data_IF_682616877059
#
_entry.id   IF_682616877059
#
_cell.length_a   1.000
_cell.length_b   1.000
_cell.length_c   1.000
_cell.angle_alpha   90.00
_cell.angle_beta   90.00
_cell.angle_gamma   90.00
#
_symmetry.space_group_name_H-M   'P 1'
#
loop_
_entity.id
_entity.type
_entity.pdbx_description
1 polymer ?
#
# COMPACT_ATOMS: atom_id res chain seq x y z
N UNK A 1 -49.19 33.71 -36.91
CA UNK A 1 -48.81 33.65 -36.17
C UNK A 1 -47.22 32.37 -35.79
N UNK A 2 -46.96 31.70 -36.81
CA UNK A 2 -45.11 31.29 -36.23
C UNK A 2 -44.19 31.98 -36.06
N UNK A 3 -44.28 33.40 -36.89
CA UNK A 3 -43.00 33.55 -36.75
C UNK A 3 -42.09 34.56 -35.38
N UNK A 4 -43.32 35.03 -34.18
CA UNK A 4 -43.19 35.44 -32.99
C UNK A 4 -42.73 33.92 -32.28
N UNK A 5 -43.39 32.89 -32.10
CA UNK A 5 -42.71 32.01 -31.19
C UNK A 5 -41.56 31.39 -31.35
N UNK A 6 -40.83 31.27 -32.93
CA UNK A 6 -39.41 30.80 -32.91
C UNK A 6 -38.14 32.07 -32.48
N UNK A 7 -38.96 33.42 -32.03
CA UNK A 7 -37.98 34.56 -31.39
C UNK A 7 -37.69 34.13 -30.15
N UNK A 8 -39.08 33.92 -29.33
CA UNK A 8 -39.56 33.33 -28.27
C UNK A 8 -38.73 32.46 -27.87
N UNK A 9 -38.12 31.47 -28.70
CA UNK A 9 -37.85 29.75 -28.27
C UNK A 9 -36.27 30.05 -28.25
N UNK A 10 -35.53 30.93 -29.64
CA UNK A 10 -34.34 31.22 -29.19
C UNK A 10 -33.59 32.67 -28.71
N UNK A 11 -34.85 33.62 -27.72
CA UNK A 11 -34.38 34.17 -26.82
C UNK A 11 -34.49 33.12 -25.04
N UNK A 12 -34.95 31.90 -25.05
CA UNK A 12 -35.18 31.30 -23.92
C UNK A 12 -33.80 30.76 -23.80
N UNK A 13 -33.68 29.91 -25.01
CA UNK A 13 -32.42 29.33 -25.11
C UNK A 13 -30.89 29.92 -25.52
N UNK A 14 -31.25 31.48 -25.40
CA UNK A 14 -29.98 32.27 -25.19
C UNK A 14 -29.82 32.55 -23.99
N UNK A 15 -31.20 32.76 -22.70
CA UNK A 15 -30.80 32.81 -21.66
C UNK A 15 -29.87 32.09 -20.92
N UNK A 16 -30.82 30.85 -21.21
CA UNK A 16 -30.40 29.54 -20.83
C UNK A 16 -28.86 29.51 -20.78
N UNK A 17 -28.57 29.59 -22.22
CA UNK A 17 -27.04 29.67 -22.41
C UNK A 17 -26.21 30.83 -21.85
N UNK A 18 -26.87 31.75 -21.61
CA UNK A 18 -26.36 33.16 -20.57
C UNK A 18 -26.17 32.59 -19.10
N UNK A 19 -27.02 31.96 -18.94
CA UNK A 19 -26.98 31.48 -17.23
C UNK A 19 -26.38 30.36 -17.02
N UNK A 20 -26.04 29.27 -17.93
CA UNK A 20 -25.40 27.82 -17.46
C UNK A 20 -24.12 28.75 -18.01
N UNK A 21 -23.76 29.92 -18.88
CA UNK A 21 -22.27 30.42 -18.77
C UNK A 21 -21.83 31.36 -17.70
N UNK A 22 -22.94 31.55 -16.96
CA UNK A 22 -22.25 32.67 -15.27
C UNK A 22 -22.66 31.74 -14.60
N UNK A 23 -23.14 30.35 -14.62
CA UNK A 23 -22.70 29.30 -13.43
C UNK A 23 -21.42 28.42 -13.30
N UNK A 24 -20.83 28.33 -14.98
CA UNK A 24 -19.88 27.80 -15.29
C UNK A 24 -18.28 29.08 -14.83
N UNK A 25 -19.12 30.18 -14.35
CA UNK A 25 -18.07 31.41 -14.54
C UNK A 25 -17.71 31.01 -13.26
N UNK A 26 -19.03 31.13 -12.50
CA UNK A 26 -19.03 31.41 -10.26
C UNK A 26 -17.86 30.20 -9.66
N UNK A 27 -17.86 29.17 -10.66
CA UNK A 27 -16.83 28.20 -10.07
C UNK A 27 -15.38 28.50 -10.32
N UNK A 28 -15.12 29.31 -10.80
CA UNK A 28 -13.70 30.22 -11.68
C UNK A 28 -13.59 31.57 -10.53
N UNK A 29 -13.31 31.62 -9.61
CA UNK A 29 -12.71 32.61 -8.95
C UNK A 29 -11.79 31.81 -7.40
N UNK A 30 -10.16 31.72 -8.13
CA UNK A 30 -9.27 31.52 -6.90
C UNK A 30 -9.56 32.66 -5.55
N UNK A 31 -10.39 32.37 -4.55
CA UNK A 31 -10.11 33.34 -3.31
C UNK A 31 -7.99 32.95 -2.87
N UNK A 32 -7.43 34.02 -3.04
CA UNK A 32 -6.12 33.94 -2.62
C UNK A 32 -5.85 34.18 -1.73
N UNK A 33 -5.02 33.76 -0.42
CA UNK A 33 -4.28 34.88 0.38
C UNK A 33 -3.41 34.24 -0.41
N UNK A 34 -1.84 35.29 0.03
CA UNK A 34 -0.63 35.30 -0.17
C UNK A 34 -0.11 33.90 0.43
N UNK A 35 -0.26 32.50 0.01
CA UNK A 35 0.54 31.56 0.40
C UNK A 35 1.64 31.83 -1.01
N UNK A 36 3.07 31.60 -0.60
CA UNK A 36 4.39 31.85 -1.27
C UNK A 36 4.11 30.12 -1.69
N UNK A 37 3.48 30.03 -2.67
CA UNK A 37 3.71 28.79 -4.06
C UNK A 37 4.83 28.30 -4.36
N UNK A 38 5.24 27.74 -3.35
CA UNK A 38 6.79 27.11 -3.49
C UNK A 38 6.74 26.56 -5.13
N UNK A 39 7.36 26.98 -5.85
CA UNK A 39 7.48 26.43 -7.73
C UNK A 39 7.20 24.56 -7.34
N UNK A 40 6.87 24.53 -8.45
CA UNK A 40 6.38 22.71 -8.19
C UNK A 40 7.68 22.05 -8.71
N UNK A 41 8.83 21.89 -8.18
CA UNK A 41 9.52 21.10 -8.02
C UNK A 41 9.23 19.76 -8.40
N UNK A 42 9.40 18.37 -9.21
CA UNK A 42 9.54 17.65 -8.79
C UNK A 42 10.79 17.39 -7.85
N UNK A 43 10.80 16.82 -6.73
CA UNK A 43 11.78 16.50 -5.59
C UNK A 43 13.48 15.85 -6.62
N UNK A 44 14.34 16.91 -6.74
CA UNK A 44 15.60 15.79 -7.62
C UNK A 44 15.63 14.56 -8.04
N UNK A 45 15.60 13.81 -9.17
CA UNK A 45 15.57 12.62 -9.86
C UNK A 45 16.29 11.82 -8.51
N UNK A 46 15.77 10.55 -8.41
CA UNK A 46 15.45 9.73 -7.29
C UNK A 46 17.79 9.41 -7.16
N UNK A 47 17.99 9.54 -5.93
CA UNK A 47 19.23 9.19 -5.86
C UNK A 47 19.59 7.91 -5.92
N UNK A 48 19.42 6.97 -6.77
CA UNK A 48 18.64 5.82 -7.03
C UNK A 48 20.62 5.20 -5.77
N UNK A 49 19.64 4.50 -5.16
CA UNK A 49 20.41 3.54 -4.00
C UNK A 49 21.32 2.80 -4.82
N UNK A 50 22.92 3.05 -4.93
CA UNK A 50 23.54 1.89 -5.62
C UNK A 50 23.83 0.92 -5.04
N UNK A 51 23.04 0.10 -5.26
CA UNK A 51 23.27 -1.23 -4.35
C UNK A 51 23.64 -2.03 -5.92
N UNK A 52 25.18 -2.51 -5.16
CA UNK A 52 25.43 -3.13 -6.20
C UNK A 52 25.20 -4.74 -6.66
N UNK A 53 24.96 -4.99 -7.51
CA UNK A 53 25.09 -6.31 -7.73
C UNK A 53 25.73 -7.71 -7.18
N UNK A 54 24.72 -8.74 -6.68
CA UNK A 54 25.64 -10.07 -5.85
C UNK A 54 26.63 -10.72 -7.48
N UNK A 55 27.29 -10.58 -8.16
CA UNK A 55 27.64 -11.18 -9.33
C UNK A 55 27.94 -12.76 -8.88
N UNK A 56 28.10 -13.41 -7.82
CA UNK A 56 28.45 -14.69 -7.95
C UNK A 56 27.23 -15.33 -7.93
N UNK A 57 26.34 -14.59 -6.77
CA UNK A 57 24.56 -14.89 -7.09
C UNK A 57 23.87 -15.28 -8.49
N UNK A 58 24.45 -14.05 -9.14
CA UNK A 58 23.47 -13.66 -10.28
C UNK A 58 24.11 -15.03 -11.32
N UNK A 59 25.44 -15.26 -11.35
CA UNK A 59 25.84 -16.64 -12.02
C UNK A 59 25.92 -17.86 -11.97
N UNK A 60 25.43 -17.70 -10.41
CA UNK A 60 24.63 -19.08 -9.96
C UNK A 60 23.51 -19.28 -10.20
N UNK A 61 22.44 -18.19 -10.59
CA UNK A 61 21.24 -18.47 -10.67
C UNK A 61 20.90 -18.29 -12.38
N UNK A 62 21.82 -18.64 -13.05
CA UNK A 62 21.35 -18.21 -14.82
C UNK A 62 20.50 -19.21 -14.77
N UNK A 63 20.49 -20.53 -14.52
CA UNK A 63 19.23 -21.38 -15.13
C UNK A 63 17.88 -20.64 -14.60
N UNK A 64 17.79 -19.84 -14.04
CA UNK A 64 16.71 -19.42 -13.26
C UNK A 64 15.95 -18.24 -14.32
N UNK A 65 14.18 -18.49 -14.09
CA UNK A 65 13.66 -16.65 -15.01
C UNK A 65 14.30 -16.13 -14.08
N UNK A 66 14.48 -15.00 -15.09
CA UNK A 66 14.82 -13.58 -15.37
C UNK A 66 14.76 -13.00 -14.15
N UNK A 67 13.22 -12.99 -13.63
CA UNK A 67 12.79 -12.52 -12.58
C UNK A 67 13.45 -13.08 -11.05
N UNK A 68 13.30 -14.33 -10.78
CA UNK A 68 14.39 -15.17 -9.87
C UNK A 68 15.67 -14.80 -9.61
N UNK A 69 16.70 -14.70 -11.16
CA UNK A 69 17.86 -14.34 -10.65
C UNK A 69 18.22 -12.54 -10.75
N UNK A 70 17.41 -12.45 -11.27
CA UNK A 70 16.64 -10.26 -10.42
C UNK A 70 17.00 -10.47 -8.68
N UNK A 71 15.76 -10.82 -8.15
CA UNK A 71 15.78 -11.00 -7.13
C UNK A 71 17.08 -11.57 -6.38
N UNK A 72 17.50 -12.13 -6.78
CA UNK A 72 18.49 -13.32 -5.82
C UNK A 72 19.83 -12.41 -5.97
N UNK A 73 19.85 -11.88 -7.20
CA UNK A 73 21.19 -10.71 -7.02
C UNK A 73 21.33 -9.49 -6.55
N UNK A 74 19.76 -8.94 -6.12
CA UNK A 74 19.64 -7.90 -5.15
C UNK A 74 19.15 -7.87 -3.48
N UNK A 75 18.83 -9.60 -3.44
CA UNK A 75 17.73 -9.73 -2.27
C UNK A 75 18.94 -9.12 -1.24
N UNK A 76 20.01 -8.68 -1.18
CA UNK A 76 20.85 -7.89 0.02
C UNK A 76 20.82 -6.73 0.10
N UNK A 77 19.91 -6.38 -1.19
CA UNK A 77 19.36 -4.58 -1.29
C UNK A 77 18.23 -4.02 -0.54
N UNK A 78 18.58 -3.80 0.78
CA UNK A 78 17.25 -3.48 1.62
C UNK A 78 17.39 -2.11 2.04
N UNK A 79 18.03 -0.79 1.39
CA UNK A 79 17.64 0.21 2.10
C UNK A 79 17.71 1.09 0.49
N UNK A 80 16.02 1.55 0.63
CA UNK A 80 15.65 2.59 -0.09
C UNK A 80 14.99 3.82 0.32
N UNK A 81 15.36 4.86 -0.28
CA UNK A 81 14.72 6.28 0.48
C UNK A 81 13.46 6.06 -0.09
N UNK A 82 12.37 6.67 0.92
CA UNK A 82 11.27 7.71 1.27
C UNK A 82 11.21 8.49 -0.14
N UNK A 83 10.53 8.82 -1.36
CA UNK A 83 9.93 9.29 -2.38
C UNK A 83 9.06 10.35 -1.96
N UNK A 84 7.80 9.85 -1.70
CA UNK A 84 6.87 10.32 -0.88
C UNK A 84 6.20 9.94 0.55
N UNK A 85 5.41 10.36 1.11
CA UNK A 85 5.75 10.31 2.27
C UNK A 85 4.47 11.18 3.20
N UNK A 86 3.56 10.27 3.51
CA UNK A 86 1.93 11.01 3.93
C UNK A 86 2.72 11.08 5.83
N UNK A 87 1.83 12.50 6.27
CA UNK A 87 2.08 12.66 7.51
C UNK A 87 2.23 11.78 8.53
N UNK A 88 2.59 11.53 10.19
CA UNK A 88 3.01 10.61 10.90
C UNK A 88 1.32 10.25 11.03
N UNK A 89 1.20 8.87 12.01
CA UNK A 89 -0.15 9.14 12.58
C UNK A 89 -0.79 9.92 13.90
N UNK A 90 -1.68 10.11 14.11
CA UNK A 90 -2.06 10.72 15.03
C UNK A 90 -2.11 9.97 16.24
N UNK A 91 -1.52 10.74 17.67
CA UNK A 91 -1.48 9.76 18.95
C UNK A 91 -2.91 8.73 19.13
N UNK A 92 -3.58 8.80 18.93
CA UNK A 92 -4.92 8.31 19.31
C UNK A 92 -5.25 7.66 17.76
N UNK A 93 -4.39 7.09 16.86
CA UNK A 93 -4.94 6.23 15.87
C UNK A 93 -5.36 4.96 16.18
N UNK A 94 -6.11 4.46 16.18
CA UNK A 94 -7.40 3.36 16.71
C UNK A 94 -6.50 1.92 15.62
N UNK A 95 -6.45 2.44 14.07
CA UNK A 95 -6.36 1.66 12.97
C UNK A 95 -5.93 1.94 12.01
N UNK A 96 -4.52 1.46 11.70
CA UNK A 96 -3.76 1.85 10.30
C UNK A 96 -4.24 0.78 9.15
N UNK A 97 -4.86 1.43 8.18
CA UNK A 97 -5.19 0.35 6.89
C UNK A 97 -4.00 1.08 5.77
N UNK A 98 -2.56 -0.28 5.69
CA UNK A 98 -1.83 -0.16 4.77
C UNK A 98 -1.62 -0.75 3.86
N UNK A 99 -2.17 -0.32 2.91
CA UNK A 99 -2.52 -1.01 1.29
C UNK A 99 -2.01 -0.70 0.61
N UNK A 100 -1.21 -2.55 0.15
CA UNK A 100 -0.64 -2.62 -1.00
C UNK A 100 -1.17 -1.82 -2.41
N UNK A 101 -0.49 -1.29 -3.03
CA UNK A 101 -0.97 -0.66 -4.34
C UNK A 101 0.43 -0.29 -5.23
N UNK A 102 -0.26 0.24 -6.98
CA UNK A 102 0.96 0.33 -7.48
C UNK A 102 0.63 1.79 -8.42
N UNK A 103 2.00 3.02 -8.68
CA UNK A 103 1.04 3.91 -9.25
C UNK A 103 0.09 4.13 -10.11
N UNK A 104 -0.03 3.28 -11.14
CA UNK A 104 -1.28 3.21 -12.43
C UNK A 104 -2.42 2.84 -11.88
N UNK A 105 -2.49 2.28 -10.21
CA UNK A 105 -4.14 1.74 -9.25
C UNK A 105 -4.58 3.47 -8.94
N UNK A 106 -4.70 4.10 -9.76
CA UNK A 106 -5.36 5.58 -9.42
C UNK A 106 -6.87 5.36 -9.19
N UNK A 107 -7.62 4.62 -10.55
CA UNK A 107 -8.68 4.27 -10.21
C UNK A 107 -8.69 3.55 -8.58
N UNK A 108 -8.20 2.70 -8.39
CA UNK A 108 -8.61 1.39 -7.28
C UNK A 108 -8.13 2.38 -5.80
N UNK A 109 -6.96 3.02 -5.69
CA UNK A 109 -7.01 4.03 -4.60
C UNK A 109 -8.08 5.19 -4.41
N UNK A 110 -8.95 5.60 -5.53
CA UNK A 110 -9.94 6.47 -5.70
C UNK A 110 -11.02 5.70 -5.35
N UNK A 111 -11.76 4.70 -5.49
CA UNK A 111 -12.52 3.49 -5.44
C UNK A 111 -12.55 3.14 -3.14
N UNK A 112 -11.65 3.08 -3.24
CA UNK A 112 -10.84 2.67 -2.08
C UNK A 112 -11.50 4.00 -0.70
N UNK A 113 -10.67 5.20 -1.18
CA UNK A 113 -11.54 6.36 -0.73
C UNK A 113 -12.59 6.68 -0.45
N UNK A 114 -13.05 6.44 -1.36
CA UNK A 114 -14.67 6.93 -1.42
C UNK A 114 -15.67 5.51 -1.15
N UNK A 115 -14.88 4.50 -0.78
CA UNK A 115 -15.63 3.15 -0.16
C UNK A 115 -15.31 3.06 1.62
N UNK A 116 -14.63 1.30 1.66
CA UNK A 116 -13.77 1.48 2.91
C UNK A 116 -13.12 2.04 3.61
N UNK A 117 -11.92 2.27 2.75
CA UNK A 117 -10.70 3.46 3.12
C UNK A 117 -11.46 4.64 3.72
N UNK A 118 -12.66 5.19 3.69
CA UNK A 118 -12.71 6.56 4.17
C UNK A 118 -12.32 6.35 6.05
N UNK A 119 -11.27 7.58 5.20
CA UNK A 119 -10.59 8.11 7.21
C UNK A 119 -11.69 9.07 7.68
N UNK A 120 -12.09 8.39 9.14
CA UNK A 120 -12.54 9.54 10.04
C UNK A 120 -12.55 8.81 10.84
N UNK A 121 -13.21 9.85 11.92
CA UNK A 121 -13.13 9.73 13.51
C UNK A 121 -13.65 8.57 13.78
N UNK A 122 -13.39 7.53 14.43
CA UNK A 122 -14.46 6.19 14.99
C UNK A 122 -14.73 6.98 16.32
N UNK A 123 -15.63 6.37 17.04
CA UNK A 123 -15.51 6.32 18.85
C UNK A 123 -14.57 6.30 19.69
N UNK A 124 -13.91 5.22 19.39
CA UNK A 124 -12.49 4.97 20.12
C UNK A 124 -11.26 5.61 19.39
N UNK A 125 -11.06 6.32 18.74
CA UNK A 125 -10.22 7.00 17.72
C UNK A 125 -9.98 7.18 16.47
N UNK A 126 -8.77 7.66 16.04
CA UNK A 126 -8.58 7.76 14.60
C UNK A 126 -8.05 6.98 13.41
N UNK A 127 -9.16 6.62 12.02
CA UNK A 127 -8.35 6.09 11.46
C UNK A 127 -7.25 6.38 10.34
N UNK A 128 -6.37 5.46 9.74
CA UNK A 128 -5.33 6.30 9.07
C UNK A 128 -5.40 5.23 8.00
N UNK A 129 -5.29 5.88 6.22
CA UNK A 129 -5.17 5.34 5.67
C UNK A 129 -3.74 5.31 5.16
N UNK A 130 -2.90 4.41 4.14
CA UNK A 130 -1.88 4.52 3.58
C UNK A 130 -1.70 3.55 2.23
N UNK A 131 -1.23 4.13 0.99
CA UNK A 131 -1.33 3.39 -0.04
C UNK A 131 0.51 3.13 0.03
N UNK A 132 0.64 2.36 -0.09
CA UNK A 132 2.16 1.60 -0.08
C UNK A 132 2.46 1.27 -1.79
N UNK A 133 3.62 1.83 -2.46
CA UNK A 133 3.62 2.06 -3.68
C UNK A 133 5.69 1.92 -3.97
N UNK A 134 5.90 1.01 -4.91
CA UNK A 134 7.19 1.41 -5.37
C UNK A 134 7.11 2.41 -6.85
N UNK A 135 8.44 2.23 -7.49
CA UNK A 135 8.59 3.25 -8.65
C UNK A 135 7.68 2.62 -9.72
N UNK A 136 7.20 2.49 -10.42
CA UNK A 136 6.87 1.81 -11.81
C UNK A 136 6.79 2.47 -13.38
N UNK A 137 6.76 2.18 -14.23
CA UNK A 137 7.15 2.86 -15.51
C UNK A 137 6.75 4.25 -15.91
N UNK A 138 6.38 4.62 -17.10
CA UNK A 138 6.62 6.17 -17.64
C UNK A 138 5.01 6.43 -16.94
N UNK A 139 3.96 5.94 -16.67
CA UNK A 139 2.59 6.20 -16.53
C UNK A 139 2.48 5.37 -14.78
N UNK A 140 1.36 6.39 -13.89
CA UNK A 140 1.32 7.96 -14.53
C UNK A 140 2.40 8.48 -13.74
N UNK A 141 2.78 9.53 -14.98
CA UNK A 141 4.12 10.82 -14.58
C UNK A 141 3.96 11.22 -13.07
N UNK A 142 5.39 11.27 -12.94
CA UNK A 142 5.59 11.30 -11.27
C UNK A 142 4.87 12.76 -10.57
N UNK A 143 4.76 13.56 -11.29
CA UNK A 143 3.88 14.54 -10.97
C UNK A 143 2.20 14.72 -10.26
N UNK A 144 1.54 13.71 -11.15
CA UNK A 144 0.60 12.94 -10.70
C UNK A 144 0.22 12.32 -9.82
N UNK A 145 1.68 11.66 -9.34
CA UNK A 145 1.67 10.47 -8.46
C UNK A 145 1.66 11.47 -6.74
N UNK A 146 2.68 12.62 -7.28
CA UNK A 146 2.93 14.01 -6.28
C UNK A 146 1.86 14.81 -6.22
N UNK A 147 1.16 15.03 -7.23
CA UNK A 147 -0.90 15.63 -6.99
C UNK A 147 -1.31 14.87 -5.89
N UNK A 148 -1.38 13.59 -6.52
CA UNK A 148 -2.36 12.88 -5.43
C UNK A 148 -1.74 12.51 -4.08
N UNK A 149 -0.52 12.19 -3.52
CA UNK A 149 0.13 12.24 -3.05
C UNK A 149 -0.07 13.65 -1.65
N UNK A 150 -0.19 14.99 -2.30
CA UNK A 150 -0.17 16.47 -1.75
C UNK A 150 -2.20 16.39 -1.69
N UNK A 151 -2.46 16.07 -2.22
CA UNK A 151 -4.01 15.96 -2.39
C UNK A 151 -4.52 15.10 -0.71
N UNK A 152 -4.24 14.05 -0.65
CA UNK A 152 -4.98 12.88 -0.26
C UNK A 152 -4.35 12.45 0.76
N UNK A 153 -2.83 12.98 1.12
CA UNK A 153 -1.98 13.05 2.26
C UNK A 153 -2.18 11.08 2.69
N UNK A 154 -1.76 10.54 1.50
CA UNK A 154 -2.02 8.74 1.68
C UNK A 154 -1.01 8.25 1.21
N UNK A 155 -0.14 8.50 0.66
CA UNK A 155 0.77 8.03 -0.45
C UNK A 155 2.47 8.07 0.54
N UNK A 156 2.40 6.71 0.34
CA UNK A 156 3.67 6.34 0.80
C UNK A 156 5.06 5.48 -0.18
N UNK A 157 5.85 6.31 -0.81
CA UNK A 157 6.16 5.89 -1.98
C UNK A 157 7.60 5.49 -1.84
N UNK A 158 8.29 4.37 -2.31
CA UNK A 158 9.83 4.13 -2.26
C UNK A 158 10.79 4.12 -3.09
N UNK A 159 11.85 4.16 -3.63
CA UNK A 159 12.65 4.53 -4.43
C UNK A 159 13.38 3.00 -5.19
N UNK A 160 12.03 1.97 -5.42
CA UNK A 160 12.39 0.71 -5.80
C UNK A 160 11.57 0.11 -6.93
N UNK A 161 11.94 -0.38 -7.89
CA UNK A 161 11.25 -0.89 -9.13
C UNK A 161 9.96 -1.89 -8.39
N UNK A 162 8.71 -1.45 -8.88
CA UNK A 162 7.21 -1.99 -8.73
C UNK A 162 7.44 -3.56 -9.22
N UNK A 163 7.20 -4.58 -8.32
CA UNK A 163 7.65 -5.93 -8.89
C UNK A 163 6.87 -6.96 -7.76
N UNK A 164 6.13 -8.07 -8.37
CA UNK A 164 5.61 -8.95 -7.67
C UNK A 164 6.61 -8.90 -6.56
N UNK A 165 7.83 -9.40 -6.68
CA UNK A 165 8.71 -9.74 -5.90
C UNK A 165 9.55 -9.13 -4.96
N UNK A 166 9.27 -7.91 -5.05
CA UNK A 166 9.68 -6.62 -4.19
C UNK A 166 8.28 -6.22 -3.09
N UNK A 167 7.50 -6.68 -3.38
CA UNK A 167 6.34 -6.81 -2.12
C UNK A 167 7.21 -7.20 -0.50
N UNK A 168 7.78 -7.76 -0.83
CA UNK A 168 8.39 -7.96 0.50
C UNK A 168 9.28 -6.77 0.80
N UNK A 169 10.37 -6.14 -0.02
CA UNK A 169 10.56 -4.51 0.38
C UNK A 169 9.51 -3.58 0.87
N UNK A 170 8.52 -3.61 0.16
CA UNK A 170 7.75 -2.77 0.78
C UNK A 170 6.37 -3.20 1.88
N UNK A 171 6.92 -4.75 2.54
CA UNK A 171 6.76 -4.71 3.98
C UNK A 171 7.56 -4.60 4.57
N UNK A 172 8.84 -4.57 4.79
CA UNK A 172 10.43 -3.99 5.03
C UNK A 172 9.92 -2.69 5.91
N UNK A 173 9.91 -2.14 4.41
CA UNK A 173 10.04 -0.52 4.45
C UNK A 173 8.59 -0.01 5.26
N UNK A 174 7.58 -0.65 5.32
CA UNK A 174 6.45 -0.65 5.76
C UNK A 174 6.63 -0.49 7.44
N UNK A 175 7.15 -1.76 7.60
CA UNK A 175 7.78 -2.48 8.76
C UNK A 175 8.32 -0.91 9.87
N UNK A 176 9.49 -0.48 8.99
CA UNK A 176 10.54 0.86 9.63
C UNK A 176 9.42 1.95 9.35
N UNK A 177 8.64 2.48 8.05
CA UNK A 177 8.49 3.63 8.39
C UNK A 177 7.18 3.53 10.19
N UNK A 178 6.35 2.47 9.71
CA UNK A 178 4.85 2.14 11.30
C UNK A 178 6.30 2.21 12.73
N UNK A 179 6.96 1.79 12.84
CA UNK A 179 8.08 2.19 13.69
C UNK A 179 8.34 3.85 13.73
N UNK A 180 8.68 4.74 12.94
CA UNK A 180 8.70 6.38 13.08
C UNK A 180 7.60 6.51 13.38
N UNK A 181 6.61 6.76 12.37
CA UNK A 181 5.03 6.96 11.93
C UNK A 181 4.46 7.18 12.91
N UNK A 182 4.30 6.28 13.28
CA UNK A 182 3.12 5.14 13.65
C UNK A 182 3.72 4.30 15.23
N UNK A 183 4.37 5.06 15.70
CA UNK A 183 4.78 3.98 17.27
C UNK A 183 3.72 3.71 18.04
N UNK A 184 2.39 4.26 18.19
CA UNK A 184 1.15 4.22 18.77
C UNK A 184 -0.36 3.70 18.50
N UNK A 185 -0.10 3.63 17.03
CA UNK A 185 -1.06 2.68 16.33
C UNK A 185 -2.05 1.45 16.87
N UNK A 186 -3.00 1.42 17.72
CA UNK A 186 -3.60 0.32 17.93
C UNK A 186 -3.20 -1.02 16.90
N UNK A 187 -3.98 -1.04 15.96
CA UNK A 187 -4.14 -2.76 14.77
C UNK A 187 -3.99 -1.65 13.57
N UNK A 188 -2.74 -2.92 12.98
CA UNK A 188 -2.79 -2.26 11.88
C UNK A 188 -3.19 -3.56 10.73
N UNK A 189 -4.35 -3.10 9.76
CA UNK A 189 -4.62 -4.12 8.90
C UNK A 189 -4.40 -3.75 7.74
N UNK A 190 -3.35 -4.97 6.79
CA UNK A 190 -2.67 -5.29 5.83
C UNK A 190 -3.91 -5.31 4.81
N UNK A 191 -3.56 -5.32 3.62
CA UNK A 191 -4.34 -5.28 2.05
C UNK A 191 -3.86 -5.30 0.71
N UNK A 192 -4.39 -6.11 0.29
CA UNK A 192 -4.57 -5.54 -1.67
C UNK A 192 -5.22 -4.37 -2.11
N UNK A 193 -5.41 -3.64 -2.81
CA UNK A 193 -5.80 -2.46 -3.58
C UNK A 193 -7.22 -3.29 -4.44
N UNK A 194 -7.10 -4.26 -4.68
CA UNK A 194 -8.48 -4.99 -5.37
C UNK A 194 -9.35 -6.23 -3.97
N UNK A 195 -9.34 -5.69 -3.07
CA UNK A 195 -10.18 -6.08 -2.49
C UNK A 195 -11.39 -5.80 -1.57
N UNK A 196 -12.03 -5.98 -0.93
CA UNK A 196 -13.44 -5.32 -0.42
C UNK A 196 -13.25 -5.76 1.75
N UNK A 197 -12.68 -4.57 1.97
CA UNK A 197 -12.90 -4.71 3.64
C UNK A 197 -14.07 -4.48 3.86
N UNK A 198 -14.93 -4.45 4.75
CA UNK A 198 -15.98 -4.25 5.68
C UNK A 198 -15.24 -3.86 6.93
N UNK A 199 -14.80 -2.67 6.76
CA UNK A 199 -14.49 -1.86 7.82
C UNK A 199 -14.50 -1.67 9.32
N UNK A 200 -16.25 -1.51 9.33
CA UNK A 200 -17.23 -1.72 10.33
C UNK A 200 -17.03 -2.70 11.17
N UNK A 201 -17.09 -4.05 10.51
CA UNK A 201 -17.06 -5.30 11.27
C UNK A 201 -15.59 -5.67 11.70
N UNK A 202 -14.58 -5.04 11.17
CA UNK A 202 -13.23 -4.97 11.72
C UNK A 202 -13.32 -4.19 13.02
N UNK A 203 -13.57 -3.21 13.06
CA UNK A 203 -13.39 -2.05 14.39
C UNK A 203 -14.34 -2.89 15.34
N UNK A 204 -15.53 -3.37 15.19
CA UNK A 204 -16.31 -4.18 16.22
C UNK A 204 -15.43 -5.42 17.12
N UNK A 205 -14.83 -6.37 15.80
CA UNK A 205 -13.87 -7.71 16.04
C UNK A 205 -12.59 -6.85 17.34
N UNK A 206 -11.95 -5.75 16.67
CA UNK A 206 -10.79 -5.33 17.83
C UNK A 206 -11.44 -4.71 19.00
N UNK A 207 -12.50 -4.10 19.21
CA UNK A 207 -12.81 -3.43 20.64
C UNK A 207 -12.81 -4.63 21.61
N UNK A 208 -12.29 -6.01 21.21
CA UNK A 208 -12.39 -6.79 22.51
C UNK A 208 -10.80 -6.98 22.67
N UNK A 209 -9.78 -6.66 21.90
CA UNK A 209 -8.76 -6.90 22.23
C UNK A 209 -7.65 -5.89 23.06
N UNK A 210 -6.97 -6.59 23.64
CA UNK A 210 -5.78 -5.79 23.87
C UNK A 210 -4.78 -5.06 23.10
N UNK A 211 -4.02 -4.09 22.14
CA UNK A 211 -3.30 -3.63 21.47
C UNK A 211 -1.70 -3.79 21.97
N UNK A 212 -1.64 -4.72 23.17
CA UNK A 212 -0.40 -4.37 23.71
C UNK A 212 -0.34 -6.40 24.02
N UNK A 213 -1.20 -7.08 23.53
CA UNK A 213 -1.16 -8.69 23.03
C UNK A 213 -1.02 -9.09 21.79
N UNK A 214 -0.60 -10.07 21.71
CA UNK A 214 -0.28 -10.35 20.47
C UNK A 214 -1.34 -11.30 19.75
N UNK A 215 -1.35 -10.14 18.68
CA UNK A 215 -3.27 -10.83 17.63
C UNK A 215 -2.11 -10.27 16.16
N UNK A 216 -2.46 -11.76 15.43
CA UNK A 216 -2.56 -11.70 13.94
C UNK A 216 -3.96 -12.41 13.74
N UNK A 217 -4.37 -12.22 12.63
CA UNK A 217 -5.53 -12.65 12.32
C UNK A 217 -6.02 -12.68 11.09
N UNK A 218 -6.26 -13.20 9.96
CA UNK A 218 -6.52 -13.32 8.71
C UNK A 218 -7.02 -14.78 7.87
N UNK A 219 -7.00 -15.08 6.97
CA UNK A 219 -7.52 -16.75 6.17
C UNK A 219 -5.73 -17.42 6.44
N UNK A 220 -5.57 -17.85 7.36
CA UNK A 220 -4.47 -18.95 7.65
C UNK A 220 -4.24 -20.30 7.15
N UNK A 221 -3.67 -19.98 5.89
CA UNK A 221 -3.25 -21.13 4.95
C UNK A 221 -2.13 -22.06 5.38
N UNK A 222 -2.49 -23.44 5.47
CA UNK A 222 -1.72 -24.34 6.28
C UNK A 222 -1.60 -25.14 5.41
N UNK A 223 -0.24 -26.08 5.52
CA UNK A 223 0.26 -27.00 4.67
C UNK A 223 0.31 -26.55 3.07
N UNK A 224 0.75 -25.17 2.77
CA UNK A 224 0.96 -24.36 1.84
C UNK A 224 2.32 -25.52 0.93
N UNK A 225 1.75 -25.67 -0.33
CA UNK A 225 2.96 -26.13 -1.32
C UNK A 225 3.30 -25.22 -2.09
N UNK A 226 4.89 -25.09 -1.77
CA UNK A 226 5.93 -23.92 -2.84
C UNK A 226 5.24 -24.16 -4.52
N UNK A 227 4.78 -23.42 -4.89
CA UNK A 227 4.05 -23.66 -6.37
C UNK A 227 5.50 -24.03 -7.19
N UNK A 228 5.25 -25.17 -7.94
CA UNK A 228 6.65 -25.51 -9.20
C UNK A 228 6.31 -25.43 -10.29
N UNK A 229 5.14 -24.64 -10.51
CA UNK A 229 4.78 -24.34 -12.21
C UNK A 229 5.35 -22.63 -12.52
N UNK A 230 6.55 -23.47 -13.96
CA UNK A 230 7.17 -22.37 -13.96
C UNK A 230 6.39 -21.07 -14.37
N UNK A 231 4.78 -21.29 -15.02
CA UNK A 231 3.97 -20.29 -15.93
C UNK A 231 3.40 -19.60 -14.76
N UNK A 232 3.42 -19.79 -13.59
CA UNK A 232 2.60 -18.65 -12.27
C UNK A 232 3.14 -18.08 -11.99
N UNK A 233 2.38 -16.50 -11.61
CA UNK A 233 3.60 -15.98 -10.88
C UNK A 233 4.07 -16.18 -9.27
N UNK A 234 3.79 -17.21 -8.75
CA UNK A 234 4.14 -17.47 -7.52
C UNK A 234 5.08 -18.90 -7.31
N UNK A 235 5.32 -18.89 -8.56
CA UNK A 235 6.51 -19.74 -9.20
C UNK A 235 7.86 -19.66 -7.96
N UNK A 236 8.04 -20.63 -7.70
CA UNK A 236 9.26 -20.68 -6.42
C UNK A 236 10.05 -21.97 -6.69
N UNK A 237 11.77 -22.40 -7.37
CA UNK A 237 12.33 -23.44 -7.43
C UNK A 237 13.11 -24.23 -6.65
N UNK A 238 13.50 -25.00 -6.25
CA UNK A 238 14.03 -25.51 -5.15
C UNK A 238 15.09 -25.47 -4.56
N UNK A 239 16.13 -24.59 -5.85
CA UNK A 239 16.93 -24.12 -5.22
C UNK A 239 16.78 -22.56 -4.13
N UNK A 240 15.12 -22.34 -4.35
CA UNK A 240 15.20 -20.96 -3.37
C UNK A 240 14.92 -21.58 -2.00
N UNK A 241 13.74 -22.48 -2.33
CA UNK A 241 12.93 -23.15 -0.98
C UNK A 241 12.39 -24.76 -1.11
N UNK A 242 13.96 -25.56 0.09
CA UNK A 242 13.77 -26.74 -0.24
C UNK A 242 12.66 -27.34 0.95
N UNK A 243 12.09 -26.82 1.50
CA UNK A 243 11.44 -27.65 2.32
C UNK A 243 10.29 -27.88 1.41
N UNK A 244 9.45 -28.83 2.22
CA UNK A 244 8.50 -29.47 1.39
C UNK A 244 6.74 -28.44 1.49
N UNK A 245 6.58 -28.03 2.97
CA UNK A 245 5.70 -26.69 2.63
C UNK A 245 6.32 -25.39 3.66
N UNK A 246 5.56 -24.41 2.91
CA UNK A 246 5.55 -23.22 3.94
C UNK A 246 5.39 -23.52 5.40
N UNK A 247 5.70 -22.41 5.86
CA UNK A 247 5.21 -22.38 7.51
C UNK A 247 3.63 -21.87 7.11
N UNK A 248 2.84 -22.39 8.15
CA UNK A 248 1.15 -21.49 8.17
C UNK A 248 1.54 -19.82 8.15
N UNK A 249 1.07 -19.65 6.97
CA UNK A 249 0.40 -17.69 6.95
C UNK A 249 -0.29 -17.18 6.46
N UNK A 250 -0.85 -15.95 6.95
CA UNK A 250 -1.78 -15.52 6.16
C UNK A 250 -1.78 -14.57 4.78
N UNK A 251 -2.88 -15.06 4.18
CA UNK A 251 -2.84 -15.12 3.12
C UNK A 251 -4.21 -14.35 2.06
N UNK A 252 -4.61 -14.77 1.50
CA UNK A 252 -5.92 -14.03 0.68
C UNK A 252 -6.43 -12.63 0.68
N UNK A 253 -5.45 -11.70 0.94
CA UNK A 253 -5.77 -10.32 0.21
C UNK A 253 -5.65 -9.42 1.53
N UNK A 254 -5.53 -9.94 3.01
CA UNK A 254 -5.67 -8.90 3.80
C UNK A 254 -5.38 -9.49 5.41
N UNK A 255 -4.91 -9.03 6.11
CA UNK A 255 -4.77 -9.69 7.87
C UNK A 255 -4.22 -8.53 8.73
N UNK A 256 -5.35 -8.73 9.45
CA UNK A 256 -4.95 -7.37 11.03
C UNK A 256 -3.85 -8.15 12.12
N UNK A 257 -3.30 -7.17 12.68
CA UNK A 257 -1.67 -6.98 13.55
C UNK A 257 -2.26 -5.98 14.70
N UNK A 258 -1.58 -6.98 15.66
CA UNK A 258 -2.08 -5.53 16.90
C UNK A 258 -0.35 -4.69 16.97
N UNK A 259 -0.65 -3.59 17.73
CA UNK A 259 0.93 -3.16 18.17
C UNK A 259 1.90 -3.86 18.68
N UNK A 260 1.56 -5.16 19.21
CA UNK A 260 2.74 -5.70 20.12
C UNK A 260 3.27 -6.65 19.18
N UNK A 261 2.65 -7.38 18.05
CA UNK A 261 2.86 -8.20 17.14
C UNK A 261 3.75 -7.42 15.88
N UNK A 262 2.54 -5.91 15.66
CA UNK A 262 3.54 -5.23 14.53
C UNK A 262 5.31 -4.88 15.56
N UNK A 263 5.34 -4.77 16.51
CA UNK A 263 6.54 -4.02 16.90
C UNK A 263 7.90 -5.52 17.39
N UNK A 264 6.77 -6.43 17.20
CA UNK A 264 8.06 -7.77 17.27
C UNK A 264 8.58 -8.13 15.57
N UNK A 265 7.29 -8.03 15.00
CA UNK A 265 7.83 -7.70 13.35
C UNK A 265 8.71 -7.34 12.88
N UNK A 266 8.39 -6.11 13.46
CA UNK A 266 9.96 -5.22 13.20
C UNK A 266 11.24 -5.43 13.00
N UNK A 267 11.34 -6.34 14.30
CA UNK A 267 13.17 -6.59 14.61
C UNK A 267 13.00 -7.76 13.47
N UNK A 268 12.12 -8.58 13.42
CA UNK A 268 12.04 -9.89 12.93
C UNK A 268 12.38 -9.88 11.21
N UNK A 269 11.64 -8.98 10.53
CA UNK A 269 11.87 -8.93 9.27
C UNK A 269 13.48 -7.72 8.96
N UNK A 270 14.15 -7.02 9.97
CA UNK A 270 15.09 -6.67 9.57
C UNK A 270 16.23 -7.85 9.50
N UNK A 271 16.22 -8.78 10.26
CA UNK A 271 17.04 -10.00 10.66
C UNK A 271 17.01 -11.01 9.16
N UNK A 272 15.71 -11.24 8.88
CA UNK A 272 15.02 -12.35 7.81
C UNK A 272 15.54 -12.09 6.48
N UNK A 273 15.96 -12.93 5.75
CA UNK A 273 16.60 -12.87 4.67
C UNK A 273 15.23 -12.65 4.08
N UNK A 274 15.22 -11.59 3.04
CA UNK A 274 14.01 -11.39 2.17
C UNK A 274 13.68 -13.04 0.89
N UNK A 275 12.23 -13.27 1.03
CA UNK A 275 12.11 -14.22 0.38
C UNK A 275 10.83 -13.50 -0.44
N UNK A 276 10.63 -14.07 -1.74
CA UNK A 276 9.95 -13.74 -2.78
C UNK A 276 8.50 -13.19 -2.96
N UNK A 277 7.55 -14.09 -1.68
CA UNK A 277 5.98 -13.73 -1.77
C UNK A 277 6.21 -13.28 -0.37
N UNK A 278 5.78 -12.29 -0.20
CA UNK A 278 5.55 -11.07 0.89
C UNK A 278 4.89 -12.14 2.02
N UNK A 279 3.49 -12.24 2.00
CA UNK A 279 3.17 -12.97 3.07
C UNK A 279 3.58 -14.42 3.55
N UNK A 280 4.63 -15.59 2.92
CA UNK A 280 5.23 -16.05 3.19
C UNK A 280 6.48 -15.35 4.29
N UNK A 281 6.54 -14.88 3.63
CA UNK A 281 8.28 -13.89 4.29
C UNK A 281 7.91 -13.35 6.12
N UNK A 282 7.02 -12.69 5.95
CA UNK A 282 6.06 -12.26 7.10
C UNK A 282 6.01 -13.35 8.39
N UNK A 283 4.83 -14.29 7.75
CA UNK A 283 5.09 -15.59 8.59
C UNK A 283 6.31 -16.16 9.19
N UNK A 284 6.86 -16.57 7.92
CA UNK A 284 8.43 -17.26 8.48
C UNK A 284 9.14 -16.64 9.52
N UNK A 285 8.93 -14.86 9.61
CA UNK A 285 9.87 -14.09 10.29
C UNK A 285 9.05 -14.67 11.91
N UNK A 286 8.06 -14.14 11.80
CA UNK A 286 7.26 -14.81 13.18
C UNK A 286 7.26 -16.41 14.03
N UNK A 287 7.20 -16.92 12.97
CA UNK A 287 7.40 -18.77 13.09
C UNK A 287 8.68 -18.82 13.94
N UNK A 288 9.55 -18.48 13.17
CA UNK A 288 11.43 -18.74 13.71
C UNK A 288 11.18 -18.28 15.02
N UNK A 289 10.73 -17.19 15.57
CA UNK A 289 10.88 -16.69 17.25
C UNK A 289 9.67 -17.47 17.79
N UNK A 290 9.05 -18.85 17.23
CA UNK A 290 8.25 -19.81 18.48
C UNK A 290 6.83 -19.21 18.26
N UNK A 291 6.41 -18.03 18.20
CA UNK A 291 4.98 -17.32 18.64
C UNK A 291 4.16 -17.80 17.45
N UNK A 292 3.72 -18.94 16.85
CA UNK A 292 2.62 -18.57 15.82
C UNK A 292 1.51 -18.30 16.88
N UNK A 293 0.83 -17.11 16.20
CA UNK A 293 0.24 -16.45 16.66
C UNK A 293 -1.65 -16.26 15.93
N UNK A 294 -2.05 -17.75 15.31
CA UNK A 294 -2.89 -17.46 14.55
C UNK A 294 -4.41 -18.04 15.29
N UNK A 295 -5.34 -16.49 15.44
CA UNK A 295 -6.56 -16.95 16.02
C UNK A 295 -6.94 -16.77 14.74
N UNK A 296 -7.83 -18.00 14.28
CA UNK A 296 -9.07 -18.18 13.76
C UNK A 296 -10.21 -18.23 14.29
N UNK A 297 -11.13 -17.26 14.23
CA UNK A 297 -12.75 -17.59 14.75
C UNK A 297 -13.10 -18.77 13.39
N UNK A 298 -13.74 -19.34 13.87
CA UNK A 298 -14.53 -20.19 12.82
C UNK A 298 -15.75 -19.50 13.40
N UNK A 299 -16.70 -19.02 11.96
CA UNK A 299 -18.00 -18.68 12.29
C UNK A 299 -18.70 -20.19 12.88
#
# INVERSE_FOLDING_TARGET
>A
MFRRLGWLLLYSLAVLLLSCLLFLKEEAQPVGGPTIRQPFWAPPGPHRSQCLPNHTVANASLSLPSRHRLFLTYRHCRNFSILLEPSACAEDTFLLLAIKSQPGHVERRAAIRSTWGRVGGWARGQLKLVFLLGVAGPAPPAQLLAYESQEFDDILQWDFAEDFFNLTLKELHLQRWVAAACPRAHFMLKGDDDVFVHVPNVLEFLEGWDPAQDLLVGDVIRQALPNRNTKVKYFIPPSMYRARHYPPYAGGGGYVMSRATVQRLQTAVEEAELFPIDDVFVDTTETQRKQSIYWTKSC
#
